data_IF_515598953272
#
_entry.id   IF_515598953272
#
_cell.length_a   1.000
_cell.length_b   1.000
_cell.length_c   1.000
_cell.angle_alpha   90.00
_cell.angle_beta   90.00
_cell.angle_gamma   90.00
#
_symmetry.space_group_name_H-M   'P 1'
#
loop_
_entity.id
_entity.type
_entity.pdbx_description
1 polymer ?
#
# COMPACT_ATOMS: atom_id res chain seq x y z
N UNK A 1 1.29 -17.30 -43.18
CA UNK A 1 2.59 -17.61 -41.97
C UNK A 1 2.31 -16.26 -41.09
N UNK A 2 1.69 -16.51 -39.87
CA UNK A 2 1.73 -15.24 -38.46
C UNK A 2 2.99 -14.54 -38.44
N UNK A 3 3.97 -13.72 -39.24
CA UNK A 3 5.25 -12.73 -38.65
C UNK A 3 4.66 -12.82 -36.75
N UNK A 4 6.06 -13.75 -36.11
CA UNK A 4 5.48 -14.02 -35.20
C UNK A 4 6.70 -12.70 -34.71
N UNK A 5 6.36 -11.88 -35.01
CA UNK A 5 6.95 -10.89 -34.94
C UNK A 5 8.13 -9.79 -33.02
N UNK A 6 7.47 -11.15 -32.45
CA UNK A 6 8.18 -10.99 -30.94
C UNK A 6 8.62 -12.10 -30.51
N UNK A 7 10.10 -12.73 -31.22
CA UNK A 7 10.67 -13.64 -30.74
C UNK A 7 10.67 -13.83 -28.83
N UNK A 8 10.15 -15.00 -28.34
CA UNK A 8 10.41 -15.08 -27.22
C UNK A 8 8.91 -14.75 -27.01
N UNK A 9 8.15 -14.50 -27.31
CA UNK A 9 6.35 -14.00 -26.60
C UNK A 9 6.08 -15.03 -26.11
N UNK A 10 6.56 -16.95 -26.19
CA UNK A 10 6.22 -17.97 -25.67
C UNK A 10 7.27 -18.06 -24.31
N UNK A 11 7.92 -17.58 -24.13
CA UNK A 11 8.81 -17.74 -23.14
C UNK A 11 8.17 -16.94 -21.61
N UNK A 12 8.28 -18.38 -20.93
CA UNK A 12 7.32 -17.40 -19.51
C UNK A 12 8.43 -17.29 -18.71
N UNK A 13 8.75 -15.23 -18.56
CA UNK A 13 9.86 -14.85 -17.62
C UNK A 13 9.11 -14.16 -17.22
N UNK A 14 8.82 -14.84 -15.33
CA UNK A 14 8.37 -14.52 -14.19
C UNK A 14 8.26 -12.99 -13.83
N UNK A 15 7.88 -12.26 -13.65
CA UNK A 15 7.79 -10.95 -12.77
C UNK A 15 8.32 -11.31 -11.73
N UNK A 16 9.14 -10.02 -11.36
CA UNK A 16 9.83 -10.06 -9.81
C UNK A 16 8.78 -10.49 -8.87
N UNK A 17 7.55 -9.78 -9.15
CA UNK A 17 6.31 -10.26 -8.03
C UNK A 17 6.05 -11.60 -8.10
N UNK A 18 6.09 -12.71 -9.26
CA UNK A 18 5.93 -13.79 -9.44
C UNK A 18 6.82 -14.97 -8.74
N UNK A 19 8.20 -14.30 -9.19
CA UNK A 19 9.18 -15.04 -8.54
C UNK A 19 9.34 -15.02 -7.18
N UNK A 20 8.52 -13.96 -6.63
CA UNK A 20 8.62 -13.85 -4.81
C UNK A 20 7.52 -14.87 -4.50
N UNK A 21 6.55 -14.82 -5.23
CA UNK A 21 5.13 -15.92 -5.07
C UNK A 21 5.64 -17.27 -5.20
N UNK A 22 6.32 -17.25 -6.08
CA UNK A 22 7.14 -19.10 -6.14
C UNK A 22 8.26 -19.34 -5.32
N UNK A 23 8.60 -18.63 -4.91
CA UNK A 23 9.95 -18.45 -3.74
C UNK A 23 9.02 -18.80 -2.18
N UNK A 24 8.03 -18.18 -1.90
CA UNK A 24 7.01 -18.12 -0.58
C UNK A 24 6.03 -19.00 -0.79
N UNK A 25 5.33 -19.88 -1.63
CA UNK A 25 4.21 -20.20 -2.09
C UNK A 25 4.15 -21.19 -0.70
N UNK A 26 5.21 -22.02 -0.26
CA UNK A 26 5.37 -22.38 1.08
C UNK A 26 5.22 -22.38 2.05
N UNK A 27 5.56 -20.91 2.62
CA UNK A 27 5.42 -20.01 3.69
C UNK A 27 3.96 -19.66 3.87
N UNK A 28 4.00 -20.17 5.54
CA UNK A 28 2.63 -20.23 6.24
C UNK A 28 2.06 -18.48 5.86
N UNK A 29 2.50 -17.51 5.36
CA UNK A 29 1.97 -16.06 5.33
C UNK A 29 2.39 -15.65 3.43
N UNK A 30 0.97 -15.76 3.23
CA UNK A 30 1.49 -15.59 1.82
C UNK A 30 1.88 -14.00 1.32
N UNK A 31 3.17 -14.10 0.29
CA UNK A 31 3.82 -12.60 0.04
C UNK A 31 2.63 -12.10 -0.31
N UNK A 32 2.96 -10.59 -0.17
CA UNK A 32 1.68 -9.49 -0.05
C UNK A 32 0.42 -9.72 0.21
N UNK A 33 -0.17 -10.38 1.16
CA UNK A 33 -1.06 -10.42 1.34
C UNK A 33 -1.58 -8.90 2.21
N UNK A 34 -1.03 -8.15 2.38
CA UNK A 34 -1.29 -6.56 2.45
C UNK A 34 -1.78 -5.97 1.08
N UNK A 35 -1.18 -6.45 0.27
CA UNK A 35 -1.53 -5.87 -1.18
C UNK A 35 -3.41 -5.75 -1.34
N UNK A 36 -4.27 -6.72 -0.57
CA UNK A 36 -5.59 -6.30 0.12
C UNK A 36 -6.10 -5.80 0.56
N UNK A 37 -4.96 -4.56 1.27
CA UNK A 37 -6.00 -3.58 2.26
C UNK A 37 -5.45 -2.66 1.60
N UNK A 38 -4.67 -2.35 0.34
CA UNK A 38 -5.02 -0.77 -0.88
C UNK A 38 -6.22 -1.00 -0.77
N UNK A 39 -6.60 0.45 -0.02
CA UNK A 39 -8.11 1.30 -0.07
C UNK A 39 -8.74 1.66 -1.41
N UNK A 40 -7.42 2.27 -2.54
CA UNK A 40 -7.56 2.65 -3.44
C UNK A 40 -7.62 1.56 -4.71
N UNK A 41 -9.20 1.62 -5.21
CA UNK A 41 -9.37 0.39 -6.25
C UNK A 41 -8.29 0.32 -7.60
N UNK A 42 -7.97 1.45 -7.77
CA UNK A 42 -6.80 1.64 -8.75
C UNK A 42 -5.36 1.52 -8.17
N UNK A 43 -4.89 1.78 -6.89
CA UNK A 43 -3.52 1.69 -6.71
C UNK A 43 -3.57 -0.37 -6.24
N UNK A 44 -4.79 -0.49 -6.00
CA UNK A 44 -5.03 -1.85 -5.78
C UNK A 44 -4.94 -2.94 -7.13
N UNK A 45 -5.63 -2.72 -8.13
CA UNK A 45 -5.41 -3.15 -8.88
C UNK A 45 -3.96 -3.25 -10.08
N UNK A 46 -3.02 -2.40 -9.99
CA UNK A 46 -2.01 -1.68 -10.57
C UNK A 46 -1.61 -2.83 -9.73
N UNK A 47 -1.12 -3.09 -8.18
CA UNK A 47 0.08 -3.64 -7.51
C UNK A 47 -0.14 -5.15 -8.00
N UNK A 48 -1.89 -5.14 -8.08
CA UNK A 48 -1.66 -7.18 -8.48
C UNK A 48 -1.68 -7.34 -9.66
N UNK A 49 -1.73 -6.31 -10.49
CA UNK A 49 -1.43 -6.49 -11.72
C UNK A 49 -0.03 -6.63 -11.86
N UNK A 50 0.91 -5.58 -11.44
CA UNK A 50 2.49 -5.86 -11.26
C UNK A 50 2.77 -7.29 -11.22
N UNK A 51 2.43 -7.56 -9.31
CA UNK A 51 2.43 -8.99 -8.80
C UNK A 51 2.07 -9.99 -9.73
N UNK A 52 0.86 -9.97 -10.41
CA UNK A 52 0.52 -11.91 -10.75
C UNK A 52 0.54 -11.92 -12.18
N UNK A 53 0.72 -10.53 -13.09
CA UNK A 53 0.26 -10.36 -14.40
C UNK A 53 0.72 -9.03 -15.47
N UNK A 54 2.21 -9.09 -15.73
CA UNK A 54 2.87 -8.22 -16.35
C UNK A 54 1.99 -7.13 -17.17
N UNK A 55 1.85 -5.55 -16.31
CA UNK A 55 0.90 -4.82 -16.74
C UNK A 55 1.11 -4.11 -17.87
N UNK A 56 -0.08 -4.48 -18.88
CA UNK A 56 -0.06 -4.62 -20.53
C UNK A 56 0.76 -3.68 -20.84
N UNK A 57 1.90 -4.61 -21.48
CA UNK A 57 2.96 -4.44 -22.72
C UNK A 57 2.20 -3.65 -23.63
N UNK A 58 2.45 -2.10 -22.85
CA UNK A 58 1.61 -1.37 -24.51
C UNK A 58 2.97 -1.59 -25.54
N UNK A 59 2.96 -2.51 -26.16
CA UNK A 59 3.95 -2.80 -27.28
C UNK A 59 3.79 -1.56 -28.29
N UNK A 60 5.12 -0.86 -28.30
CA UNK A 60 5.58 -0.16 -29.35
C UNK A 60 5.05 1.34 -29.13
N UNK A 61 5.10 1.74 -27.44
CA UNK A 61 4.42 3.61 -27.68
C UNK A 61 6.27 3.70 -26.93
N UNK A 62 6.16 4.66 -26.93
CA UNK A 62 7.07 5.87 -26.52
C UNK A 62 6.47 6.24 -25.42
N UNK A 63 7.61 6.28 -24.16
CA UNK A 63 6.85 7.43 -23.03
C UNK A 63 6.95 8.78 -23.14
N UNK A 64 5.60 9.27 -23.22
CA UNK A 64 5.58 10.83 -23.69
C UNK A 64 6.39 11.71 -23.28
N UNK A 65 7.08 11.36 -22.10
CA UNK A 65 7.28 12.31 -21.15
C UNK A 65 9.01 12.28 -21.68
N UNK A 66 9.51 11.11 -21.71
CA UNK A 66 10.86 10.99 -22.18
C UNK A 66 11.55 10.12 -22.83
N UNK A 67 10.33 9.92 -23.60
CA UNK A 67 10.56 8.91 -24.98
C UNK A 67 11.39 8.16 -24.94
N UNK A 68 11.75 6.97 -24.22
CA UNK A 68 12.38 6.17 -23.76
C UNK A 68 10.83 4.55 -24.30
N UNK A 69 11.33 3.99 -24.49
CA UNK A 69 10.28 2.20 -24.71
C UNK A 69 9.55 2.66 -23.52
N UNK A 70 8.29 2.59 -23.89
CA UNK A 70 6.89 2.64 -22.61
C UNK A 70 6.90 1.06 -22.21
N UNK A 71 7.24 0.72 -21.35
CA UNK A 71 7.09 -0.85 -20.16
C UNK A 71 6.69 -0.51 -19.00
N UNK A 72 6.03 -1.44 -18.38
CA UNK A 72 5.42 -1.56 -16.80
C UNK A 72 6.46 -1.00 -15.64
N UNK A 73 7.58 -1.90 -15.81
CA UNK A 73 8.86 -1.50 -15.43
C UNK A 73 9.12 0.18 -15.89
N UNK A 74 8.77 0.92 -16.96
CA UNK A 74 9.13 2.04 -17.19
C UNK A 74 8.40 3.09 -16.79
N UNK A 75 7.14 2.72 -16.77
CA UNK A 75 6.43 3.56 -16.55
C UNK A 75 6.23 3.65 -14.72
N UNK A 76 6.55 2.98 -13.78
CA UNK A 76 6.47 2.69 -12.40
C UNK A 76 7.87 3.20 -12.01
N UNK A 77 8.88 2.14 -12.41
CA UNK A 77 10.18 2.40 -11.78
C UNK A 77 10.93 3.16 -12.27
N UNK A 78 11.46 3.00 -14.17
CA UNK A 78 12.31 3.93 -14.58
C UNK A 78 12.24 5.26 -15.22
N UNK A 79 11.26 5.79 -15.36
CA UNK A 79 10.72 6.85 -16.10
C UNK A 79 11.60 8.17 -15.08
N UNK A 80 12.53 8.33 -16.48
CA UNK A 80 13.22 9.43 -15.04
C UNK A 80 12.65 10.46 -14.95
N UNK A 81 11.26 11.15 -15.99
CA UNK A 81 10.46 12.11 -15.79
C UNK A 81 9.98 12.49 -14.26
N UNK A 82 9.45 11.66 -13.86
CA UNK A 82 9.09 11.30 -12.34
C UNK A 82 9.51 10.42 -11.71
N UNK A 83 10.82 9.51 -11.58
CA UNK A 83 11.37 9.22 -10.74
C UNK A 83 12.07 9.71 -9.30
N UNK A 84 12.60 10.95 -9.58
CA UNK A 84 13.35 11.77 -8.80
C UNK A 84 12.40 12.13 -7.70
N UNK A 85 11.19 12.63 -8.15
CA UNK A 85 10.26 13.34 -7.52
C UNK A 85 9.26 11.88 -6.33
N UNK A 86 8.95 10.82 -7.19
CA UNK A 86 8.38 9.79 -6.58
C UNK A 86 9.45 9.08 -5.31
N UNK A 87 10.39 9.04 -5.35
CA UNK A 87 11.63 8.66 -4.79
C UNK A 87 11.84 9.75 -3.58
N UNK A 88 11.90 11.03 -3.84
CA UNK A 88 12.09 11.88 -2.92
C UNK A 88 10.55 11.81 -1.74
N UNK A 89 9.15 11.65 -2.24
CA UNK A 89 8.12 11.51 -1.35
C UNK A 89 8.08 10.37 -1.17
N UNK A 90 8.36 8.98 -1.40
CA UNK A 90 8.41 8.22 -0.76
C UNK A 90 9.36 8.21 0.21
N UNK A 91 10.60 8.44 0.04
CA UNK A 91 11.41 8.34 1.25
C UNK A 91 11.05 9.23 2.32
N UNK A 92 10.62 10.61 2.53
CA UNK A 92 10.24 11.15 2.77
C UNK A 92 8.77 11.02 3.71
N UNK A 93 8.27 10.40 3.02
CA UNK A 93 6.73 9.39 4.09
C UNK A 93 7.04 8.51 4.97
N UNK A 94 8.23 7.80 4.33
CA UNK A 94 8.53 6.32 5.00
C UNK A 94 9.42 6.93 6.50
N UNK A 95 10.07 7.72 6.27
CA UNK A 95 10.71 8.55 7.46
C UNK A 95 10.14 9.00 8.40
N UNK A 96 8.74 10.06 7.86
CA UNK A 96 7.57 10.67 8.76
C UNK A 96 7.00 9.42 9.35
N UNK A 97 6.69 8.38 9.01
CA UNK A 97 5.94 7.30 9.21
C UNK A 97 6.33 5.96 9.95
N UNK A 98 7.42 6.66 10.41
CA UNK A 98 8.02 5.33 11.71
C UNK A 98 8.50 3.73 10.56
N UNK A 99 8.17 4.16 9.24
CA UNK A 99 8.53 2.96 8.70
C UNK A 99 9.69 2.28 8.73
N UNK A 100 10.01 1.20 9.03
CA UNK A 100 11.45 0.23 8.71
C UNK A 100 12.52 0.71 7.96
N UNK A 101 11.79 0.55 6.30
CA UNK A 101 12.57 0.67 5.38
C UNK A 101 12.40 1.80 4.77
N UNK A 102 13.41 2.53 4.72
CA UNK A 102 14.13 3.66 3.57
C UNK A 102 15.15 3.06 2.42
N UNK A 103 14.23 3.15 1.46
CA UNK A 103 15.62 3.00 0.35
C UNK A 103 14.53 3.40 -0.70
N UNK A 104 15.13 3.32 -2.14
CA UNK A 104 15.30 3.52 -3.35
C UNK A 104 13.42 3.34 -3.74
N UNK A 105 12.87 4.10 -4.85
CA UNK A 105 11.40 3.94 -5.24
C UNK A 105 11.81 2.77 -6.65
N UNK A 106 11.49 1.67 -6.55
CA UNK A 106 12.01 0.92 -7.10
C UNK A 106 11.00 -0.75 -7.17
N UNK A 107 11.03 -1.54 -8.21
CA UNK A 107 10.39 -2.87 -7.98
C UNK A 107 10.49 -3.77 -6.67
N UNK A 108 11.45 -3.59 -5.78
CA UNK A 108 11.83 -4.13 -4.53
C UNK A 108 10.83 -3.88 -3.66
N UNK A 109 9.99 -2.41 -3.74
CA UNK A 109 9.19 -1.95 -2.89
C UNK A 109 7.73 -3.08 -3.17
N UNK A 110 7.51 -3.41 -4.13
CA UNK A 110 6.50 -4.77 -3.94
C UNK A 110 6.82 -5.59 -3.38
N UNK A 111 7.91 -6.27 -3.29
CA UNK A 111 8.82 -6.86 -1.44
C UNK A 111 7.70 -6.37 -0.20
N UNK A 112 7.47 -4.80 -0.28
CA UNK A 112 7.56 -4.46 1.01
C UNK A 112 5.78 -4.60 1.45
N UNK A 113 4.79 -5.16 0.81
CA UNK A 113 3.55 -5.02 1.18
C UNK A 113 3.17 -6.09 1.82
N UNK A 114 4.00 -5.12 3.40
CA UNK A 114 3.71 -6.01 4.56
C UNK A 114 3.03 -5.83 5.79
N UNK A 115 2.49 -4.36 5.75
CA UNK A 115 2.06 -3.73 6.83
C UNK A 115 0.73 -3.14 5.76
N UNK A 116 -0.36 -2.56 6.37
CA UNK A 116 -1.82 -1.98 5.77
C UNK A 116 -0.91 -0.51 5.06
N UNK A 117 -0.43 0.57 5.95
CA UNK A 117 0.46 1.48 5.54
C UNK A 117 1.38 1.37 4.72
N UNK A 118 2.22 0.74 4.33
CA UNK A 118 3.43 0.28 3.26
C UNK A 118 2.32 0.14 2.16
N UNK A 119 1.58 -0.55 1.95
CA UNK A 119 0.51 -1.25 0.44
C UNK A 119 -0.57 -0.46 0.45
N UNK A 120 -0.71 0.54 1.43
CA UNK A 120 -1.78 1.73 1.16
C UNK A 120 -0.72 2.95 0.34
N UNK A 121 0.08 3.09 1.04
CA UNK A 121 1.19 4.11 0.44
C UNK A 121 1.75 3.27 -1.12
N UNK A 122 2.17 2.77 -1.67
CA UNK A 122 2.55 1.63 -2.19
C UNK A 122 1.27 2.13 -3.70
N UNK A 123 0.12 1.68 -2.95
CA UNK A 123 -1.04 1.44 -3.77
C UNK A 123 -1.62 2.95 -4.61
N UNK A 124 -1.18 4.07 -3.54
CA UNK A 124 -1.18 5.31 -3.58
C UNK A 124 -0.51 6.11 -4.87
N UNK A 125 0.56 5.97 -4.58
CA UNK A 125 2.09 6.01 -5.13
C UNK A 125 1.43 5.83 -6.79
N UNK A 126 1.55 4.77 -6.93
CA UNK A 126 1.48 3.73 -8.61
C UNK A 126 -0.30 4.34 -9.06
N UNK A 127 -1.07 4.39 -8.22
CA UNK A 127 -2.11 4.81 -8.79
C UNK A 127 -2.05 6.39 -9.28
N UNK A 128 -1.12 7.26 -8.73
CA UNK A 128 -1.26 8.61 -8.91
C UNK A 128 0.08 8.46 -9.82
N UNK A 129 0.96 7.57 -10.12
CA UNK A 129 1.82 7.81 -11.72
C UNK A 129 1.35 7.16 -12.57
N UNK A 130 -0.04 6.40 -12.43
CA UNK A 130 -1.20 5.76 -13.65
C UNK A 130 -1.95 7.00 -13.92
N UNK A 131 -2.37 7.97 -13.46
CA UNK A 131 -3.41 8.88 -13.71
C UNK A 131 -2.20 10.15 -14.50
N UNK A 132 -0.92 10.51 -13.53
CA UNK A 132 -0.50 10.97 -14.47
C UNK A 132 -0.02 10.95 -15.82
N UNK A 133 0.64 9.70 -15.86
CA UNK A 133 0.61 8.85 -17.43
C UNK A 133 -0.64 9.04 -18.31
N UNK A 134 -1.55 8.78 -18.02
CA UNK A 134 -2.53 9.12 -18.84
C UNK A 134 -3.25 10.47 -19.05
N UNK A 135 -2.91 11.42 -18.40
CA UNK A 135 -2.96 12.90 -18.41
C UNK A 135 -2.31 13.40 -19.54
N UNK A 136 -0.79 13.06 -19.40
CA UNK A 136 0.40 13.32 -20.57
C UNK A 136 0.02 12.93 -21.90
N UNK A 137 -0.74 11.90 -21.68
CA UNK A 137 -1.23 11.13 -22.74
C UNK A 137 -2.48 12.01 -23.82
N UNK A 138 -2.96 12.41 -22.60
CA UNK A 138 -4.15 13.85 -23.13
C UNK A 138 -3.72 15.10 -23.46
N UNK A 139 -2.58 14.87 -23.44
CA UNK A 139 -1.75 16.46 -23.63
C UNK A 139 -2.01 17.72 -22.45
N UNK A 140 -2.18 17.39 -21.48
CA UNK A 140 -1.65 17.87 -19.79
C UNK A 140 -0.87 17.68 -19.23
N UNK A 141 0.19 18.31 -19.60
CA UNK A 141 1.48 18.66 -18.67
C UNK A 141 1.58 19.35 -17.63
N UNK A 142 0.44 19.98 -17.17
CA UNK A 142 0.65 20.71 -15.33
C UNK A 142 0.81 19.31 -14.24
N UNK A 143 0.08 18.32 -14.64
CA UNK A 143 -0.26 17.64 -13.25
C UNK A 143 1.71 17.28 -12.62
N UNK A 144 1.19 17.67 -11.26
CA UNK A 144 2.85 17.06 -10.81
C UNK A 144 2.04 16.44 -9.34
N UNK A 145 2.77 15.11 -9.16
CA UNK A 145 2.04 14.02 -7.96
C UNK A 145 2.74 14.70 -7.05
N UNK A 146 2.60 15.30 -6.06
CA UNK A 146 2.58 15.78 -4.89
C UNK A 146 2.30 15.12 -3.45
N UNK A 147 3.68 15.78 -2.81
CA UNK A 147 3.60 14.59 -1.38
C UNK A 147 2.28 14.74 -0.61
N UNK A 148 1.50 15.83 -0.47
CA UNK A 148 0.45 16.65 0.10
C UNK A 148 -1.04 15.28 -0.55
N UNK A 149 -0.86 15.21 -1.77
CA UNK A 149 -1.43 14.34 -2.37
C UNK A 149 -1.57 12.68 -2.64
N UNK A 150 -0.18 12.29 -2.06
CA UNK A 150 0.27 11.36 -1.29
C UNK A 150 -0.32 10.76 0.02
N UNK A 151 0.00 11.80 0.57
CA UNK A 151 -0.68 11.71 2.37
C UNK A 151 -1.74 11.69 2.57
N UNK A 152 -2.59 12.61 1.50
CA UNK A 152 -3.99 12.94 1.38
C UNK A 152 -4.41 11.30 1.48
N UNK A 153 -4.44 10.35 0.51
CA UNK A 153 -4.91 9.55 -0.07
C UNK A 153 -4.50 8.37 1.72
N UNK A 154 -3.31 8.53 1.40
CA UNK A 154 -2.79 7.24 2.63
C UNK A 154 -3.98 7.69 4.22
N UNK A 155 -4.27 9.11 4.36
CA UNK A 155 -4.81 9.49 5.54
C UNK A 155 -6.30 8.82 5.65
N UNK A 156 -6.62 8.92 4.28
CA UNK A 156 -8.34 8.21 3.99
C UNK A 156 -8.13 7.11 3.99
N UNK A 157 -7.19 6.10 3.89
CA UNK A 157 -7.12 5.04 4.20
C UNK A 157 -7.09 4.52 5.38
N UNK A 158 -6.29 5.46 6.08
CA UNK A 158 -5.88 5.44 7.29
C UNK A 158 -7.63 5.42 8.41
N UNK A 159 -8.22 6.32 8.07
CA UNK A 159 -9.47 6.23 8.38
C UNK A 159 -10.56 5.59 8.42
N UNK A 160 -10.46 5.13 7.12
CA UNK A 160 -11.59 4.12 6.37
C UNK A 160 -10.93 2.14 7.51
N UNK A 161 -9.78 2.64 7.54
CA UNK A 161 -9.22 1.27 8.64
C UNK A 161 -9.63 1.22 9.87
N UNK A 162 -9.44 2.69 10.76
CA UNK A 162 -9.81 3.12 11.47
C UNK A 162 -11.33 3.03 12.23
N UNK A 163 -12.29 3.35 10.90
CA UNK A 163 -13.73 3.27 11.29
C UNK A 163 -13.96 2.12 11.64
N UNK A 164 -13.52 0.99 10.63
CA UNK A 164 -13.86 -0.06 11.00
C UNK A 164 -13.27 -1.18 12.01
N UNK A 165 -11.86 -0.79 12.41
CA UNK A 165 -11.43 -1.48 14.12
C UNK A 165 -12.15 -0.73 14.58
N UNK A 166 -12.71 0.62 14.93
CA UNK A 166 -13.50 1.44 16.37
C UNK A 166 -15.00 0.64 16.14
N UNK A 167 -15.80 0.28 15.40
CA UNK A 167 -16.77 -0.72 15.75
C UNK A 167 -16.69 -2.01 15.69
N UNK A 168 -15.92 -3.00 15.34
CA UNK A 168 -15.49 -3.39 16.13
C UNK A 168 -14.85 -4.07 17.23
N UNK A 169 -14.48 -3.15 17.93
CA UNK A 169 -13.60 -2.68 19.08
C UNK A 169 -15.51 -2.02 19.83
N UNK A 170 -15.79 -1.14 19.61
CA UNK A 170 -17.69 -0.67 20.47
C UNK A 170 -18.53 -2.04 20.47
N UNK A 171 -18.04 -2.92 19.58
CA UNK A 171 -19.19 -4.19 19.81
C UNK A 171 -18.30 -4.82 20.78
N UNK A 172 -17.27 -5.38 20.64
CA UNK A 172 -16.34 -6.54 21.59
C UNK A 172 -16.48 -5.35 22.92
N UNK A 173 -16.62 -4.26 23.37
CA UNK A 173 -16.70 -3.27 24.72
C UNK A 173 -18.30 -3.74 25.18
N UNK A 174 -19.38 -3.79 24.38
CA UNK A 174 -20.62 -3.77 24.43
C UNK A 174 -20.93 -4.79 25.14
N UNK A 175 -19.92 -6.44 24.72
CA UNK A 175 -20.55 -7.67 24.63
C UNK A 175 -19.40 -7.93 26.27
N UNK A 176 -18.29 -7.32 25.97
CA UNK A 176 -17.72 -7.46 27.91
C UNK A 176 -18.24 -6.78 28.76
N UNK A 177 -18.67 -5.61 28.38
CA UNK A 177 -19.72 -5.03 29.38
C UNK A 177 -21.25 -6.03 29.92
N UNK A 178 -21.68 -6.67 28.96
CA UNK A 178 -22.84 -7.32 29.36
C UNK A 178 -22.11 -9.28 29.77
N UNK A 179 -20.77 -9.43 30.19
CA UNK A 179 -20.80 -10.48 30.04
C UNK A 179 -20.50 -11.01 31.65
N UNK A 180 -21.05 -12.04 31.91
CA UNK A 180 -21.08 -12.83 33.31
C UNK A 180 -19.63 -13.52 33.99
N UNK A 181 -19.64 -14.35 32.59
CA UNK A 181 -18.34 -14.87 32.51
C UNK A 181 -17.06 -13.85 32.76
N UNK A 182 -16.44 -14.48 34.17
CA UNK A 182 -14.69 -13.45 34.23
C UNK A 182 -14.17 -13.84 32.69
N UNK A 183 -13.62 -15.15 33.07
CA UNK A 183 -12.50 -15.35 31.87
C UNK A 183 -13.37 -14.92 30.25
N UNK A 184 -14.68 -14.83 30.12
CA UNK A 184 -14.46 -14.43 28.22
C UNK A 184 -14.44 -12.86 28.67
N UNK A 185 -14.72 -12.25 29.40
CA UNK A 185 -15.02 -10.68 29.70
C UNK A 185 -13.42 -10.24 29.54
N UNK A 186 -12.28 -11.37 30.32
CA UNK A 186 -10.91 -11.09 30.11
C UNK A 186 -10.35 -11.25 28.48
N UNK A 187 -10.57 -12.39 28.08
CA UNK A 187 -11.11 -12.60 26.55
C UNK A 187 -11.19 -11.64 25.62
N UNK A 188 -11.95 -10.87 25.80
CA UNK A 188 -12.66 -10.13 24.83
C UNK A 188 -11.63 -8.23 25.33
N UNK A 189 -11.36 -8.27 26.78
CA UNK A 189 -10.48 -6.90 27.32
C UNK A 189 -9.28 -7.27 26.41
N UNK A 190 -8.81 -8.86 26.23
CA UNK A 190 -7.46 -9.00 25.55
C UNK A 190 -7.53 -8.98 24.39
N UNK A 191 -8.92 -8.77 23.53
CA UNK A 191 -9.19 -9.10 22.18
C UNK A 191 -8.97 -7.84 21.72
N UNK A 192 -9.77 -6.65 22.08
CA UNK A 192 -9.52 -5.02 22.09
C UNK A 192 -8.14 -4.30 22.41
N UNK A 193 -7.67 -5.14 23.48
CA UNK A 193 -6.28 -4.39 23.73
C UNK A 193 -5.38 -4.31 21.97
N UNK A 194 -5.37 -6.02 21.77
CA UNK A 194 -4.51 -6.24 20.55
C UNK A 194 -5.27 -5.61 19.34
N UNK A 195 -6.47 -5.29 18.71
CA UNK A 195 -6.83 -4.45 18.09
C UNK A 195 -6.51 -3.33 17.80
N UNK A 196 -6.36 -2.90 19.16
CA UNK A 196 -5.95 -1.25 19.31
C UNK A 196 -4.29 -0.93 19.13
N UNK A 197 -3.56 -1.94 19.92
CA UNK A 197 -2.41 -2.25 19.48
C UNK A 197 -1.59 -2.35 17.50
N UNK A 198 -2.80 -3.79 17.24
CA UNK A 198 -1.95 -3.92 15.97
C UNK A 198 -2.45 -2.51 14.97
N UNK A 199 -3.64 -1.43 15.19
CA UNK A 199 -3.89 -0.47 14.44
C UNK A 199 -2.82 0.62 14.62
N UNK A 200 -2.23 0.70 16.06
CA UNK A 200 -1.64 1.60 16.58
C UNK A 200 -0.33 1.35 15.50
N UNK A 201 0.22 0.23 16.18
CA UNK A 201 1.24 -0.12 15.10
C UNK A 201 1.50 -0.33 13.91
N UNK A 202 0.36 -0.47 13.32
CA UNK A 202 0.14 -0.08 11.51
C UNK A 202 0.47 1.25 10.84
N UNK A 203 -0.28 1.80 12.18
CA UNK A 203 -1.05 3.24 11.18
C UNK A 203 -0.34 4.89 11.69
N UNK A 204 -0.26 4.16 13.35
CA UNK A 204 0.39 5.97 13.89
C UNK A 204 1.80 6.19 13.85
N UNK A 205 1.65 7.33 13.69
CA UNK A 205 3.04 8.64 13.00
C UNK A 205 3.22 9.93 13.03
N UNK A 206 3.78 10.41 13.38
CA UNK A 206 4.10 11.81 13.11
C UNK A 206 3.24 12.20 11.76
N UNK A 207 3.06 11.46 11.04
CA UNK A 207 2.05 12.28 10.13
C UNK A 207 0.97 11.67 10.28
N UNK A 208 0.39 11.01 11.03
CA UNK A 208 -1.06 10.30 11.21
C UNK A 208 -0.83 9.76 12.32
N UNK A 209 -1.40 10.41 13.29
CA UNK A 209 -2.14 10.48 14.80
C UNK A 209 -3.74 10.14 14.35
N UNK A 210 -4.31 9.63 15.21
CA UNK A 210 -5.78 9.27 15.54
C UNK A 210 -6.34 9.73 16.74
N UNK A 211 -7.06 10.53 16.92
CA UNK A 211 -7.86 10.32 18.24
C UNK A 211 -8.31 9.55 18.55
N UNK A 212 -8.24 9.01 19.70
CA UNK A 212 -8.78 7.95 20.44
C UNK A 212 -10.17 8.56 21.53
N UNK A 213 -11.31 8.16 21.08
CA UNK A 213 -11.99 7.76 22.11
C UNK A 213 -12.07 7.73 23.65
N UNK A 214 -12.02 8.45 24.73
CA UNK A 214 -12.36 8.39 25.94
C UNK A 214 -11.95 7.04 26.93
N UNK A 215 -13.37 6.44 26.05
CA UNK A 215 -13.77 5.33 26.59
C UNK A 215 -12.85 3.88 26.37
N UNK A 216 -12.24 4.01 25.38
CA UNK A 216 -10.86 3.24 25.08
C UNK A 216 -9.34 3.03 25.31
N UNK A 217 -9.33 4.83 26.44
CA UNK A 217 -8.12 5.02 26.56
C UNK A 217 -7.60 3.63 27.66
N UNK A 218 -8.45 2.85 28.49
CA UNK A 218 -8.12 1.94 29.15
C UNK A 218 -7.75 0.84 29.11
N UNK A 219 -7.82 0.50 27.33
CA UNK A 219 -7.35 -0.35 26.46
C UNK A 219 -6.25 -0.24 25.75
N UNK A 220 -5.48 0.74 25.57
CA UNK A 220 -4.52 1.47 25.36
C UNK A 220 -3.26 1.05 25.69
N UNK A 221 -2.42 0.71 25.31
CA UNK A 221 -1.09 0.13 26.01
C UNK A 221 0.00 1.93 25.37
N UNK A 222 0.92 2.50 26.65
CA UNK A 222 1.72 3.03 26.81
C UNK A 222 2.24 3.64 25.25
N UNK A 223 2.94 2.74 24.80
CA UNK A 223 3.38 2.73 23.50
C UNK A 223 3.14 3.23 22.45
N UNK A 224 1.85 3.81 22.39
CA UNK A 224 1.08 4.34 21.05
C UNK A 224 0.72 5.90 21.18
N UNK A 225 1.15 6.35 20.51
CA UNK A 225 0.99 7.72 19.99
C UNK A 225 0.10 8.10 19.21
N UNK A 226 -0.68 8.62 20.45
CA UNK A 226 -2.21 8.99 20.34
C UNK A 226 -2.22 10.75 20.90
N UNK A 227 -2.93 11.32 20.25
CA UNK A 227 -3.31 13.17 20.05
C UNK A 227 -4.33 13.10 21.11
#
# INVERSE_FOLDING_TARGET
MMDIKYKGWNKHQPTTGQKLIQKNINHPILPFREARSITTIKGRDLAWRYLLKALPKHHGENCHSCKEEESSMHIFFECKSIKQNIDSIYQKVCKDSNNTYHGPWSEKVLGKLLTPFSSNLIGAIMESIWYRRNQIKFNDNTTIITENQIIHKIKKARDAEWDRTRKIVEKQLRQELRCTDNRESINRTASIKRRLEKFSHNWNSKLMTINIPEHFIPYCSYNTNYS
#
